data_IF_041861514534
#
_entry.id   IF_041861514534
#
_cell.length_a   1.000
_cell.length_b   1.000
_cell.length_c   1.000
_cell.angle_alpha   90.00
_cell.angle_beta   90.00
_cell.angle_gamma   90.00
#
_symmetry.space_group_name_H-M   'P 1'
#
loop_
_entity.id
_entity.type
_entity.pdbx_description
1 polymer ?
#
# COMPACT_ATOMS: atom_id res chain seq x y z
N UNK A 1 27.86 10.55 -53.59
CA UNK A 1 28.25 10.37 -52.41
C UNK A 1 27.09 10.07 -50.90
N UNK A 2 26.51 9.47 -50.85
CA UNK A 2 25.61 9.41 -49.59
C UNK A 2 25.83 10.69 -48.29
N UNK A 3 25.70 11.31 -47.83
CA UNK A 3 24.78 11.42 -46.46
C UNK A 3 23.43 12.27 -46.25
N UNK A 4 22.88 11.76 -46.33
CA UNK A 4 21.26 12.35 -45.08
C UNK A 4 21.88 12.58 -43.81
N UNK A 5 21.21 14.03 -43.71
CA UNK A 5 21.47 14.05 -41.99
C UNK A 5 20.35 14.63 -41.17
N UNK A 6 19.57 14.67 -40.78
CA UNK A 6 18.69 14.88 -39.39
C UNK A 6 17.49 15.23 -39.52
N UNK A 7 16.84 13.58 -39.83
CA UNK A 7 15.12 13.59 -39.08
C UNK A 7 15.49 13.55 -37.54
N UNK A 8 15.33 14.76 -36.90
CA UNK A 8 14.88 15.02 -35.68
C UNK A 8 13.92 13.92 -34.81
N UNK A 9 14.02 12.42 -34.28
CA UNK A 9 13.03 11.86 -33.93
C UNK A 9 12.30 12.27 -32.70
N UNK A 10 11.14 13.19 -32.20
CA UNK A 10 10.25 13.18 -31.64
C UNK A 10 10.24 12.70 -30.15
N UNK A 11 10.99 11.89 -29.23
CA UNK A 11 10.64 10.73 -28.44
C UNK A 11 9.65 11.64 -27.49
N UNK A 12 8.78 11.46 -27.86
CA UNK A 12 7.27 11.68 -26.73
C UNK A 12 7.42 10.47 -25.49
N UNK A 13 8.08 11.53 -24.65
CA UNK A 13 8.03 11.07 -23.22
C UNK A 13 6.44 10.69 -22.74
N UNK A 14 6.16 9.56 -22.70
CA UNK A 14 5.32 8.77 -21.68
C UNK A 14 5.20 8.89 -20.84
N UNK A 15 4.93 9.62 -19.85
CA UNK A 15 4.59 9.57 -18.25
C UNK A 15 3.38 8.82 -18.04
N UNK A 16 3.89 7.21 -17.53
CA UNK A 16 3.18 6.62 -17.16
C UNK A 16 2.85 6.74 -16.03
N UNK A 17 1.18 7.86 -15.19
CA UNK A 17 1.39 7.85 -13.68
C UNK A 17 1.38 6.33 -13.66
N UNK A 18 2.01 5.90 -12.67
CA UNK A 18 2.27 4.37 -11.86
C UNK A 18 0.95 4.86 -10.97
N UNK A 19 -0.37 3.98 -10.67
CA UNK A 19 -0.93 4.27 -9.69
C UNK A 19 -0.20 2.83 -8.45
N UNK A 20 0.12 3.69 -7.52
CA UNK A 20 -0.07 2.77 -6.62
C UNK A 20 -1.00 2.20 -6.25
N UNK A 21 -0.34 0.75 -6.64
CA UNK A 21 -1.57 -0.30 -6.17
C UNK A 21 -1.25 -0.69 -4.58
N UNK A 22 -2.19 0.20 -4.01
CA UNK A 22 -2.56 0.11 -2.79
C UNK A 22 -3.00 -2.03 -2.52
N UNK A 23 -1.85 -2.28 -1.84
CA UNK A 23 -2.26 -3.50 -1.44
C UNK A 23 -3.67 -3.18 -0.28
N UNK A 24 -4.44 -4.14 -0.63
CA UNK A 24 -5.19 -4.23 0.16
C UNK A 24 -5.06 -5.19 1.46
N UNK A 25 -5.32 -3.90 2.44
CA UNK A 25 -4.45 -4.06 3.68
C UNK A 25 -4.78 -5.52 4.67
N UNK A 26 -3.91 -6.37 5.27
CA UNK A 26 -4.50 -7.77 5.83
C UNK A 26 -4.12 -7.65 7.23
N UNK A 27 -4.88 -7.89 7.94
CA UNK A 27 -4.30 -7.33 9.70
C UNK A 27 -4.45 -8.74 10.11
N UNK A 28 -2.99 -8.79 11.16
CA UNK A 28 -2.97 -9.95 11.79
C UNK A 28 -2.99 -9.43 13.46
N UNK A 29 -3.50 -10.30 14.14
CA UNK A 29 -3.80 -9.87 15.32
C UNK A 29 -2.55 -10.97 15.94
N UNK A 30 -1.84 -10.77 16.71
CA UNK A 30 -0.66 -12.00 16.96
C UNK A 30 -0.29 -11.75 18.99
N UNK A 31 -0.22 -12.73 19.51
CA UNK A 31 0.19 -12.29 20.70
C UNK A 31 2.16 -12.51 20.99
N UNK A 32 2.46 -11.79 21.51
CA UNK A 32 4.29 -11.46 21.55
C UNK A 32 4.52 -12.52 23.38
N UNK A 33 5.51 -12.42 23.42
CA UNK A 33 6.00 -12.91 25.15
C UNK A 33 7.55 -12.31 24.86
N UNK A 34 7.56 -12.22 26.48
CA UNK A 34 9.14 -12.23 27.41
C UNK A 34 9.35 -12.19 28.20
N UNK A 35 10.76 -11.25 28.68
CA UNK A 35 10.60 -11.98 29.97
C UNK A 35 11.42 -10.46 30.86
N UNK A 36 11.03 -10.71 32.48
CA UNK A 36 11.70 -9.90 33.33
C UNK A 36 13.23 -9.98 33.61
N UNK A 37 14.27 -8.95 33.40
CA UNK A 37 16.01 -9.60 33.53
C UNK A 37 16.04 -9.14 34.93
N UNK A 38 15.75 -7.73 35.04
CA UNK A 38 16.09 -7.00 36.35
C UNK A 38 15.29 -6.63 36.97
N UNK A 39 14.98 -5.78 38.36
CA UNK A 39 13.79 -5.09 38.91
C UNK A 39 15.11 -4.90 40.40
N UNK A 40 14.97 -3.51 40.28
CA UNK A 40 15.54 -2.69 41.53
C UNK A 40 14.54 -2.38 42.28
N UNK A 41 14.92 -1.96 43.51
CA UNK A 41 13.63 -1.34 44.65
C UNK A 41 12.41 -0.95 44.41
N UNK A 42 12.79 0.55 43.10
CA UNK A 42 11.57 0.99 42.44
C UNK A 42 10.69 0.14 42.00
N UNK A 43 11.31 -0.92 40.83
CA UNK A 43 10.44 -1.42 40.66
C UNK A 43 10.25 -2.65 41.49
N UNK A 44 10.48 -3.01 41.94
CA UNK A 44 9.63 -3.80 42.74
C UNK A 44 8.57 -3.08 43.49
N UNK A 45 8.29 -1.70 43.82
CA UNK A 45 7.05 -1.21 43.89
C UNK A 45 6.11 -1.37 43.05
N UNK A 46 6.39 -0.94 42.05
CA UNK A 46 5.78 -1.76 40.74
C UNK A 46 4.73 -3.16 40.78
N UNK A 47 5.38 -3.74 41.81
CA UNK A 47 4.76 -5.34 41.51
C UNK A 47 5.32 -6.02 40.53
N UNK A 48 6.34 -5.37 40.30
CA UNK A 48 7.20 -6.10 39.00
C UNK A 48 8.23 -7.44 39.78
N UNK A 49 7.69 -8.70 39.22
CA UNK A 49 8.60 -9.78 40.15
C UNK A 49 10.01 -10.13 39.34
N UNK A 50 11.10 -9.87 40.55
CA UNK A 50 12.68 -10.04 40.01
C UNK A 50 12.59 -11.69 40.05
N UNK A 51 13.15 -12.00 38.82
CA UNK A 51 13.61 -13.52 38.80
C UNK A 51 14.80 -13.64 39.81
N UNK A 52 15.36 -12.74 40.78
CA UNK A 52 16.37 -13.33 41.59
C UNK A 52 16.56 -12.54 42.99
N UNK A 53 15.11 -12.74 43.73
CA UNK A 53 14.75 -12.25 44.68
C UNK A 53 14.61 -13.34 45.80
N UNK A 54 13.89 -14.58 44.85
CA UNK A 54 13.52 -15.41 45.76
C UNK A 54 13.90 -16.94 44.84
N UNK A 55 14.67 -17.78 45.33
CA UNK A 55 15.14 -18.99 44.90
C UNK A 55 13.57 -19.89 44.89
N UNK A 56 13.11 -20.49 43.37
CA UNK A 56 12.26 -20.80 43.05
C UNK A 56 10.91 -20.58 42.68
N UNK A 57 11.21 -19.15 42.90
CA UNK A 57 9.72 -18.39 42.34
C UNK A 57 9.96 -18.30 40.71
N UNK A 58 8.64 -18.05 39.88
CA UNK A 58 8.24 -17.88 38.94
C UNK A 58 8.88 -16.90 38.22
N UNK A 59 9.81 -16.93 37.15
CA UNK A 59 10.03 -15.45 36.40
C UNK A 59 8.86 -14.61 36.21
N UNK A 60 9.10 -13.58 35.99
CA UNK A 60 8.34 -12.42 35.64
C UNK A 60 8.25 -12.54 34.36
N UNK A 61 7.18 -12.42 33.89
CA UNK A 61 7.05 -12.54 32.50
C UNK A 61 6.19 -10.96 31.77
N UNK A 62 6.61 -11.13 30.37
CA UNK A 62 6.12 -9.62 29.91
C UNK A 62 5.11 -10.56 28.01
N UNK A 63 4.18 -9.91 28.12
CA UNK A 63 3.26 -10.52 27.29
C UNK A 63 2.25 -9.40 26.58
N UNK A 64 1.77 -9.63 25.54
CA UNK A 64 0.47 -8.71 25.27
C UNK A 64 0.29 -9.19 23.69
N UNK A 65 -0.73 -8.44 22.88
CA UNK A 65 -1.11 -8.85 21.66
C UNK A 65 -0.71 -7.39 20.60
N UNK A 66 -0.69 -8.10 19.53
CA UNK A 66 -0.45 -6.70 18.60
C UNK A 66 -1.33 -7.08 17.41
N UNK A 67 -2.02 -5.93 16.67
CA UNK A 67 -2.89 -5.90 15.56
C UNK A 67 -1.92 -5.31 14.52
N UNK A 68 -1.64 -5.81 13.51
CA UNK A 68 -0.60 -5.41 12.14
C UNK A 68 -1.30 -5.59 11.04
N UNK A 69 -0.71 -4.46 10.40
CA UNK A 69 -0.86 -4.52 8.45
C UNK A 69 0.26 -5.43 7.90
N UNK A 70 0.08 -6.85 7.28
CA UNK A 70 1.04 -7.80 7.06
C UNK A 70 1.04 -7.31 5.60
N UNK A 71 0.95 -6.28 5.31
CA UNK A 71 1.00 -5.84 4.06
C UNK A 71 2.17 -4.69 3.75
N UNK A 72 2.56 -4.13 4.91
CA UNK A 72 3.26 -3.34 5.65
C UNK A 72 5.16 -4.11 6.27
N UNK A 73 5.12 -5.26 5.66
CA UNK A 73 5.58 -5.81 6.82
C UNK A 73 7.17 -5.70 5.77
N UNK A 74 8.63 -5.07 5.84
CA UNK A 74 9.25 -5.01 4.92
C UNK A 74 9.85 -6.13 4.39
N UNK A 75 10.22 -5.75 3.29
CA UNK A 75 11.14 -6.87 2.50
C UNK A 75 12.71 -6.99 2.94
N UNK A 76 13.23 -8.54 2.67
CA UNK A 76 14.57 -8.70 3.08
C UNK A 76 15.76 -7.40 2.78
N UNK A 77 16.54 -7.81 3.46
CA UNK A 77 17.44 -6.73 3.18
C UNK A 77 17.19 -5.05 3.19
N UNK A 78 16.29 -4.69 4.40
CA UNK A 78 15.63 -3.72 4.75
C UNK A 78 16.42 -2.84 5.70
N UNK A 79 16.80 -3.48 6.38
CA UNK A 79 17.75 -3.30 7.41
C UNK A 79 16.37 -3.57 8.77
N UNK A 80 16.49 -2.37 9.73
CA UNK A 80 15.75 -2.27 10.78
C UNK A 80 14.74 -1.11 10.61
N UNK A 81 13.03 -1.61 10.26
CA UNK A 81 12.30 -0.51 10.11
C UNK A 81 10.97 -0.63 10.76
N UNK A 82 10.79 0.48 11.40
CA UNK A 82 9.41 0.80 12.78
C UNK A 82 8.30 0.93 11.53
N UNK A 83 7.56 0.19 11.94
CA UNK A 83 6.10 0.53 11.35
C UNK A 83 5.01 0.83 12.40
N UNK A 84 4.83 2.35 11.89
CA UNK A 84 3.49 2.59 12.83
C UNK A 84 2.53 2.00 13.12
N UNK A 85 1.91 1.43 14.70
CA UNK A 85 0.37 1.30 14.55
C UNK A 85 -0.52 2.40 14.79
N UNK A 86 -1.33 1.65 13.84
CA UNK A 86 -3.32 2.76 13.17
C UNK A 86 -4.15 1.86 14.22
N UNK A 87 -5.22 3.06 14.58
CA UNK A 87 -6.64 2.02 14.65
C UNK A 87 -7.18 1.37 13.91
N UNK A 88 -7.83 0.30 13.98
CA UNK A 88 -8.37 -0.46 12.91
C UNK A 88 -9.83 -0.14 13.58
N UNK A 89 -10.89 0.27 11.85
CA UNK A 89 -12.28 0.22 12.00
C UNK A 89 -12.50 -1.23 12.75
N UNK A 90 -13.26 -1.30 13.50
CA UNK A 90 -13.73 -2.23 14.31
C UNK A 90 -12.98 -2.79 15.55
N UNK A 91 -11.72 -2.66 15.58
CA UNK A 91 -10.92 -2.83 16.81
C UNK A 91 -11.03 -2.11 18.10
N UNK A 92 -10.75 -2.69 18.90
CA UNK A 92 -10.62 -1.83 20.08
C UNK A 92 -9.20 -1.71 20.71
N UNK A 93 -8.27 -0.47 21.19
CA UNK A 93 -7.37 0.51 21.74
C UNK A 93 -6.56 -1.36 22.10
N UNK A 94 -7.02 -1.94 23.12
CA UNK A 94 -6.14 -3.06 23.05
C UNK A 94 -6.22 -4.16 22.48
N UNK A 95 -6.68 -4.39 21.39
CA UNK A 95 -6.58 -4.93 20.64
C UNK A 95 -5.69 -4.64 19.79
N UNK A 96 -5.41 -3.60 19.36
CA UNK A 96 -4.29 -2.94 18.58
C UNK A 96 -3.21 -3.25 19.13
N UNK A 97 -2.94 -2.51 19.84
CA UNK A 97 -1.35 -3.21 21.32
C UNK A 97 -2.35 -2.91 22.37
N UNK A 98 -1.47 -3.69 23.24
CA UNK A 98 -1.18 -3.99 24.83
C UNK A 98 -0.19 -4.69 24.87
N UNK A 99 0.30 -4.29 26.54
CA UNK A 99 1.64 -4.96 26.78
C UNK A 99 1.37 -4.93 28.23
N UNK A 100 2.02 -5.82 29.22
CA UNK A 100 1.50 -6.14 30.36
C UNK A 100 2.90 -6.94 31.05
N UNK A 101 3.08 -6.40 31.75
CA UNK A 101 4.50 -6.46 32.86
C UNK A 101 3.82 -7.66 34.12
N UNK A 102 4.22 -8.57 34.47
CA UNK A 102 4.19 -9.33 35.53
C UNK A 102 2.52 -9.62 35.90
N UNK A 103 2.51 -10.40 37.21
CA UNK A 103 1.13 -11.08 37.97
C UNK A 103 0.29 -9.81 38.69
N UNK A 104 0.86 -8.83 38.69
CA UNK A 104 0.05 -7.60 39.23
C UNK A 104 0.35 -6.36 38.28
N UNK A 105 -0.53 -6.75 37.02
CA UNK A 105 -0.26 -6.37 35.45
C UNK A 105 -0.19 -4.68 35.63
N UNK A 106 1.01 -3.92 35.36
CA UNK A 106 1.52 -2.84 35.20
C UNK A 106 1.25 -2.92 33.60
N UNK A 107 0.04 -2.22 32.15
CA UNK A 107 -0.07 -2.62 31.94
C UNK A 107 -0.51 -1.24 30.63
N UNK A 108 0.03 -1.42 29.45
CA UNK A 108 -0.39 -0.08 28.40
C UNK A 108 -0.63 -0.51 27.21
N UNK A 109 -1.89 0.46 26.68
CA UNK A 109 -2.66 0.23 25.44
C UNK A 109 -2.36 1.12 25.07
N UNK A 110 -2.54 0.80 23.01
CA UNK A 110 -2.62 1.49 22.21
C UNK A 110 -3.65 2.82 22.44
N UNK A 111 -3.23 4.60 22.72
CA UNK A 111 -4.02 5.43 22.59
C UNK A 111 -4.44 5.67 24.12
N UNK A 112 -3.47 4.90 25.20
CA UNK A 112 -3.30 6.00 26.20
C UNK A 112 -2.56 7.10 26.37
N UNK A 113 -3.04 8.10 26.93
CA UNK A 113 -3.08 9.83 26.73
C UNK A 113 -1.54 10.16 26.65
N UNK A 114 -0.93 9.28 27.80
CA UNK A 114 0.43 9.94 27.69
C UNK A 114 1.98 9.16 26.62
N UNK A 115 0.92 8.16 25.47
CA UNK A 115 2.00 7.71 24.23
C UNK A 115 2.15 9.27 23.57
N UNK A 116 3.62 9.22 23.67
CA UNK A 116 3.88 10.08 22.81
C UNK A 116 5.08 9.21 21.34
N UNK A 117 3.71 9.58 20.14
CA UNK A 117 4.07 9.16 18.83
C UNK A 117 3.74 7.60 18.29
N UNK A 118 2.83 7.19 19.35
CA UNK A 118 2.03 5.64 19.48
C UNK A 118 3.07 5.00 18.63
N UNK A 119 2.74 3.69 19.60
CA UNK A 119 3.77 2.53 19.67
C UNK A 119 4.09 1.64 17.49
N UNK A 120 4.81 1.55 17.71
CA UNK A 120 5.22 0.69 16.25
C UNK A 120 6.13 -0.89 16.34
N UNK A 121 5.18 -1.77 15.64
CA UNK A 121 6.22 -3.26 15.08
C UNK A 121 7.35 -2.46 14.41
N UNK A 122 8.33 -3.36 15.22
CA UNK A 122 9.36 -3.40 14.30
C UNK A 122 10.09 -4.61 13.68
N UNK A 123 10.39 -4.52 12.78
CA UNK A 123 10.85 -5.10 11.77
C UNK A 123 12.35 -5.21 11.46
N UNK A 124 13.14 -6.46 11.24
CA UNK A 124 14.82 -6.36 10.69
C UNK A 124 14.55 -7.30 9.70
N UNK A 125 14.98 -6.79 8.61
CA UNK A 125 15.09 -7.79 7.43
C UNK A 125 13.54 -8.61 6.91
N UNK A 126 12.40 -7.81 7.58
CA UNK A 126 11.23 -8.06 7.68
C UNK A 126 10.68 -9.74 8.55
N UNK A 127 11.71 -10.03 9.53
CA UNK A 127 11.19 -10.51 11.15
C UNK A 127 11.11 -9.83 11.95
N UNK A 128 10.24 -10.08 12.57
CA UNK A 128 9.91 -9.25 13.75
C UNK A 128 11.05 -9.08 14.80
N UNK A 129 11.34 -7.55 15.29
CA UNK A 129 12.26 -7.17 16.03
C UNK A 129 11.73 -6.60 17.31
N UNK A 130 10.73 -7.11 17.71
CA UNK A 130 9.85 -6.30 19.09
C UNK A 130 9.37 -4.27 18.56
N UNK A 131 9.59 -4.08 19.41
CA UNK A 131 8.22 -2.69 19.55
C UNK A 131 9.28 -1.85 19.49
N UNK A 132 8.71 -0.20 19.47
CA UNK A 132 9.72 0.96 19.30
C UNK A 132 8.13 2.03 20.52
N UNK A 133 8.33 1.85 21.65
CA UNK A 133 7.64 2.49 22.21
C UNK A 133 8.44 3.23 23.49
N UNK A 134 7.83 4.60 23.57
CA UNK A 134 8.31 5.32 24.77
C UNK A 134 7.38 5.88 25.27
N UNK A 135 6.60 5.75 26.67
CA UNK A 135 5.50 6.21 27.59
C UNK A 135 6.07 6.71 29.06
N UNK A 136 5.40 8.01 29.22
CA UNK A 136 5.38 8.28 30.23
C UNK A 136 4.27 7.82 30.87
N UNK A 137 4.37 7.81 32.51
CA UNK A 137 3.80 7.45 33.80
C UNK A 137 4.11 7.85 34.80
N UNK A 138 2.34 7.45 35.81
CA UNK A 138 2.99 7.88 36.69
C UNK A 138 2.20 6.68 37.76
N UNK A 139 3.22 6.16 39.27
CA UNK A 139 2.45 5.21 40.00
C UNK A 139 2.93 5.83 41.02
N UNK A 140 2.28 5.66 41.94
CA UNK A 140 1.80 6.67 43.35
C UNK A 140 2.58 7.75 43.59
N UNK A 141 2.47 8.58 42.48
CA UNK A 141 2.55 10.37 42.30
C UNK A 141 3.96 9.99 41.78
N UNK A 142 4.88 9.06 41.56
CA UNK A 142 6.14 8.95 40.99
C UNK A 142 6.40 8.64 39.54
N UNK A 143 6.90 9.55 38.96
CA UNK A 143 6.68 9.57 37.44
C UNK A 143 8.04 8.72 37.28
N UNK A 144 7.47 7.79 36.11
CA UNK A 144 8.40 6.25 35.31
C UNK A 144 8.08 6.91 34.04
N UNK A 145 9.30 5.97 33.27
CA UNK A 145 9.34 6.01 31.85
C UNK A 145 9.58 4.54 31.37
N UNK A 146 8.50 4.08 30.36
CA UNK A 146 8.64 3.07 29.87
C UNK A 146 9.36 3.28 28.95
N UNK A 147 10.64 2.51 28.67
CA UNK A 147 10.98 2.53 26.88
C UNK A 147 11.87 1.20 26.66
N UNK A 148 10.89 1.18 25.03
CA UNK A 148 10.85 -0.28 24.51
C UNK A 148 11.97 -0.18 22.84
N UNK A 149 12.97 -0.82 23.03
CA UNK A 149 13.04 -0.42 21.85
C UNK A 149 13.76 -1.91 21.17
N UNK A 150 12.99 -2.42 20.35
CA UNK A 150 12.94 -4.04 19.81
C UNK A 150 12.78 -4.30 20.42
N UNK A 151 13.79 -5.69 20.88
CA UNK A 151 13.61 -6.62 21.71
C UNK A 151 13.87 -6.69 22.88
N UNK A 152 14.14 -5.17 22.88
CA UNK A 152 14.61 -4.78 24.93
C UNK A 152 13.71 -3.80 25.44
N UNK A 153 13.48 -4.04 26.54
CA UNK A 153 12.94 -2.62 27.26
C UNK A 153 13.57 -1.94 28.94
N UNK A 154 13.25 -0.98 29.23
CA UNK A 154 13.72 -0.76 30.28
C UNK A 154 12.29 0.14 31.36
N UNK A 155 11.99 0.58 32.51
CA UNK A 155 11.64 1.08 33.23
C UNK A 155 12.34 1.87 33.84
N UNK A 156 12.48 3.25 33.58
CA UNK A 156 12.94 4.17 34.58
C UNK A 156 12.56 4.76 35.40
N UNK A 157 12.48 5.39 36.65
CA UNK A 157 12.23 6.62 37.54
C UNK A 157 12.74 7.94 37.45
N UNK A 158 12.37 9.14 37.64
CA UNK A 158 12.53 10.60 37.42
C UNK A 158 13.41 10.69 38.69
N UNK A 159 15.11 11.12 38.05
CA UNK A 159 15.65 11.17 39.55
C UNK A 159 16.96 12.59 38.66
N UNK A 160 17.01 13.39 39.23
CA UNK A 160 17.81 14.73 39.00
C UNK A 160 17.37 15.05 37.50
N UNK A 161 16.18 15.36 37.94
CA UNK A 161 15.63 15.68 36.24
C UNK A 161 15.52 15.34 35.26
N UNK A 162 15.68 13.83 35.19
CA UNK A 162 15.63 13.21 33.89
C UNK A 162 14.97 11.54 34.39
N UNK A 163 14.73 10.57 33.61
CA UNK A 163 14.91 9.94 34.10
C UNK A 163 16.00 8.93 33.87
N UNK A 164 16.40 8.61 34.82
CA UNK A 164 17.46 8.36 35.12
C UNK A 164 17.95 6.84 35.72
N UNK A 165 16.96 7.11 36.58
CA UNK A 165 17.25 5.45 37.75
C UNK A 165 16.22 4.71 37.77
N UNK A 166 17.59 3.20 36.85
CA UNK A 166 16.50 2.17 35.99
C UNK A 166 15.57 1.65 37.32
N UNK A 167 14.59 1.30 37.29
CA UNK A 167 13.48 0.71 37.81
C UNK A 167 13.29 -0.83 37.31
N UNK A 168 12.96 -1.15 36.55
CA UNK A 168 13.48 -2.33 35.70
C UNK A 168 13.93 -2.62 34.49
N UNK A 169 14.29 -3.90 33.50
CA UNK A 169 14.49 -4.24 32.30
C UNK A 169 13.99 -5.46 31.98
N UNK A 170 13.97 -5.90 31.03
CA UNK A 170 13.67 -7.00 30.25
C UNK A 170 14.17 -7.35 28.67
N UNK A 171 13.31 -8.29 28.35
CA UNK A 171 13.34 -8.48 26.63
C UNK A 171 12.24 -9.09 26.23
N UNK A 172 12.09 -9.13 25.08
CA UNK A 172 10.80 -9.33 24.91
C UNK A 172 11.48 -10.68 23.20
N UNK A 173 10.74 -11.81 23.05
CA UNK A 173 10.88 -12.82 21.83
C UNK A 173 10.81 -12.55 21.07
N UNK A 174 12.20 -11.81 19.85
CA UNK A 174 12.18 -11.52 18.98
C UNK A 174 12.31 -13.06 17.44
N UNK A 175 12.41 -12.75 16.67
CA UNK A 175 12.67 -13.79 15.24
C UNK A 175 11.63 -14.21 15.02
N UNK A 176 10.94 -15.25 13.95
CA UNK A 176 10.18 -15.56 13.05
C UNK A 176 8.83 -16.38 14.25
N UNK A 177 9.50 -17.10 15.67
CA UNK A 177 8.70 -17.19 16.64
C UNK A 177 8.39 -16.17 17.65
N UNK A 178 8.77 -15.15 17.46
CA UNK A 178 8.38 -14.06 18.49
C UNK A 178 7.06 -13.57 18.37
N UNK A 179 6.45 -13.53 17.69
CA UNK A 179 4.83 -13.38 17.47
C UNK A 179 4.54 -15.04 17.20
N UNK A 180 3.03 -14.90 18.08
CA UNK A 180 2.86 -16.65 18.44
C UNK A 180 1.06 -16.14 18.05
N UNK A 181 0.41 -17.13 18.07
CA UNK A 181 -1.11 -17.33 18.05
C UNK A 181 -1.86 -16.36 17.13
N UNK A 182 -0.84 -16.18 15.94
CA UNK A 182 -1.47 -15.44 14.67
C UNK A 182 -2.84 -15.90 14.13
N UNK A 183 -3.62 -14.84 13.91
CA UNK A 183 -4.92 -14.99 13.30
C UNK A 183 -5.28 -14.14 12.52
N UNK A 184 -6.11 -14.12 11.45
CA UNK A 184 -6.69 -12.93 10.29
C UNK A 184 -7.17 -12.24 11.26
N UNK A 185 -7.42 -11.30 11.05
CA UNK A 185 -8.52 -9.89 11.82
C UNK A 185 -9.13 -9.89 10.59
N UNK A 186 -10.61 -9.94 10.66
CA UNK A 186 -11.37 -9.15 9.71
C UNK A 186 -12.00 -8.24 10.26
N UNK A 187 -11.99 -6.93 9.89
CA UNK A 187 -12.46 -5.92 10.63
C UNK A 187 -13.72 -5.82 10.07
N UNK A 188 -15.08 -5.92 10.60
CA UNK A 188 -16.06 -6.68 10.35
C UNK A 188 -16.54 -5.63 9.04
N UNK A 189 -17.00 -6.33 8.00
CA UNK A 189 -17.47 -5.94 6.79
C UNK A 189 -19.03 -4.61 7.27
N UNK A 190 -18.96 -3.70 7.01
CA UNK A 190 -19.66 -2.89 7.24
C UNK A 190 -20.02 -2.79 5.76
N UNK A 191 -21.62 -3.59 5.33
CA UNK A 191 -22.54 -3.77 4.16
C UNK A 191 -20.95 -2.94 3.08
N UNK A 192 -20.73 -3.38 2.00
CA UNK A 192 -19.66 -2.31 1.07
C UNK A 192 -21.03 -1.96 0.42
N UNK A 193 -21.70 -0.98 0.96
CA UNK A 193 -22.43 -0.18 -0.36
C UNK A 193 -21.69 -0.70 -1.89
N UNK A 194 -22.14 -1.71 -2.60
CA UNK A 194 -21.64 -2.01 -3.71
C UNK A 194 -21.15 -0.60 -4.26
N UNK A 195 -20.57 0.18 -4.38
CA UNK A 195 -19.77 0.51 -5.25
C UNK A 195 -19.07 -0.04 -6.53
N UNK A 196 -19.54 -0.65 -6.51
CA UNK A 196 -18.60 -0.56 -8.36
C UNK A 196 -18.38 0.48 -8.54
N UNK A 197 -17.23 0.84 -8.50
CA UNK A 197 -15.96 1.78 -9.15
C UNK A 197 -15.48 0.71 -10.16
N UNK A 198 -16.06 1.68 -11.32
CA UNK A 198 -15.60 1.47 -12.71
C UNK A 198 -14.32 1.99 -12.88
N UNK A 199 -13.02 1.16 -13.20
CA UNK A 199 -11.79 2.11 -13.04
C UNK A 199 -11.56 2.92 -14.36
N UNK A 200 -11.91 4.71 -13.60
CA UNK A 200 -11.95 5.40 -14.78
C UNK A 200 -11.11 5.17 -16.24
N UNK A 201 -9.59 4.93 -16.04
CA UNK A 201 -9.04 4.12 -17.13
C UNK A 201 -8.61 3.29 -17.98
N UNK A 202 -9.27 1.83 -17.88
CA UNK A 202 -9.77 1.32 -18.32
C UNK A 202 -10.74 1.61 -19.80
N UNK A 203 -11.59 2.16 -19.63
CA UNK A 203 -12.24 3.03 -20.62
C UNK A 203 -11.72 4.27 -21.47
N UNK A 204 -10.82 4.93 -21.03
CA UNK A 204 -10.23 6.08 -21.14
C UNK A 204 -8.78 5.10 -22.04
N UNK A 205 -8.44 4.51 -21.70
CA UNK A 205 -7.08 3.53 -22.78
C UNK A 205 -7.49 2.90 -23.97
N UNK A 206 -8.82 2.03 -23.70
CA UNK A 206 -10.08 1.71 -24.66
C UNK A 206 -10.43 2.50 -26.09
N UNK A 207 -10.80 3.87 -25.09
CA UNK A 207 -11.36 4.97 -25.96
C UNK A 207 -9.92 5.44 -26.82
N UNK A 208 -8.86 5.93 -26.49
CA UNK A 208 -7.72 6.57 -26.59
C UNK A 208 -7.21 5.32 -27.79
N UNK A 209 -6.57 4.49 -27.72
CA UNK A 209 -6.42 3.23 -28.24
C UNK A 209 -7.61 3.21 -29.81
N UNK A 210 -8.79 3.08 -29.85
CA UNK A 210 -9.43 2.91 -30.72
C UNK A 210 -9.46 4.29 -31.62
N UNK A 211 -9.38 5.55 -31.02
CA UNK A 211 -8.95 6.27 -31.76
C UNK A 211 -7.53 6.56 -32.18
N UNK A 212 -6.88 6.02 -31.99
CA UNK A 212 -5.18 6.07 -32.75
C UNK A 212 -5.39 5.43 -33.85
N UNK A 213 -6.09 4.08 -33.71
CA UNK A 213 -6.05 2.99 -34.67
C UNK A 213 -7.56 3.68 -36.07
N UNK A 214 -8.14 4.77 -35.53
CA UNK A 214 -9.14 5.07 -36.97
C UNK A 214 -7.92 6.38 -37.17
N UNK A 215 -7.52 7.33 -36.97
CA UNK A 215 -6.53 8.54 -37.17
C UNK A 215 -5.39 7.85 -38.02
N UNK A 216 -4.86 6.62 -37.25
CA UNK A 216 -4.00 5.87 -38.44
C UNK A 216 -4.35 5.46 -39.37
N UNK A 217 -5.46 4.97 -39.93
CA UNK A 217 -6.03 4.66 -41.19
C UNK A 217 -6.84 5.48 -41.82
N UNK A 218 -7.11 7.09 -41.39
CA UNK A 218 -7.35 7.88 -41.81
C UNK A 218 -6.11 9.14 -43.01
N UNK A 219 -5.04 8.68 -42.20
CA UNK A 219 -3.60 8.91 -42.72
C UNK A 219 -3.08 8.27 -43.56
N UNK A 220 -3.14 7.03 -43.54
CA UNK A 220 -3.37 5.90 -45.21
C UNK A 220 -4.02 6.36 -45.90
N UNK A 221 -5.49 6.74 -46.24
CA UNK A 221 -5.74 6.69 -47.32
C UNK A 221 -5.64 8.46 -47.46
N UNK A 222 -5.74 9.05 -47.13
CA UNK A 222 -5.12 10.35 -47.39
C UNK A 222 -3.73 10.42 -48.36
N UNK A 223 -3.08 9.67 -47.63
CA UNK A 223 -1.62 9.72 -48.38
C UNK A 223 -1.77 8.96 -49.67
N UNK A 224 -2.42 7.39 -49.58
CA UNK A 224 -3.17 6.91 -50.98
C UNK A 224 -4.01 8.06 -51.88
N UNK A 225 -5.25 9.28 -51.57
CA UNK A 225 -5.93 10.05 -52.41
C UNK A 225 -4.02 11.04 -53.05
N UNK A 226 -3.06 11.84 -52.43
CA UNK A 226 -2.72 12.38 -52.79
C UNK A 226 -1.67 11.30 -53.76
N UNK A 227 -1.09 10.62 -53.78
CA UNK A 227 -0.12 9.42 -54.66
C UNK A 227 -1.32 9.36 -56.11
N UNK A 228 -2.60 9.43 -56.03
CA UNK A 228 -3.43 9.27 -57.10
C UNK A 228 -3.44 10.77 -57.56
N UNK A 229 -3.57 11.66 -56.53
CA UNK A 229 -3.78 13.16 -57.81
C UNK A 229 -2.30 13.55 -58.38
N UNK A 230 -1.24 13.03 -57.71
CA UNK A 230 0.35 13.38 -57.96
C UNK A 230 0.35 12.76 -59.59
N UNK A 231 -0.05 11.31 -59.93
CA UNK A 231 -0.03 10.49 -61.11
C UNK A 231 -1.45 11.40 -62.05
N UNK A 232 -2.03 12.09 -61.64
CA UNK A 232 -3.55 12.78 -62.64
C UNK A 232 -2.58 13.99 -63.21
N UNK A 233 -1.76 14.51 -62.70
CA UNK A 233 -0.54 15.86 -63.30
C UNK A 233 -0.03 15.62 -64.06
N UNK A 234 0.27 14.33 -64.74
CA UNK A 234 1.22 13.91 -65.71
C UNK A 234 0.69 12.86 -67.14
N UNK A 235 -0.55 13.42 -67.48
CA UNK A 235 -1.28 13.27 -68.48
C UNK A 235 -2.59 14.05 -68.72
N UNK A 236 -2.06 14.87 -70.39
CA UNK A 236 -2.86 15.30 -71.49
C UNK A 236 -3.39 16.58 -71.10
N UNK A 237 -2.39 17.31 -72.05
CA UNK A 237 -3.29 18.28 -72.96
C UNK A 237 -3.90 17.63 -73.89
N UNK A 238 -5.19 18.36 -73.93
CA UNK A 238 -6.23 17.66 -75.84
C UNK A 238 -6.61 19.12 -75.79
N UNK A 239 -6.54 19.87 -77.22
CA UNK A 239 -7.23 20.00 -77.77
C UNK A 239 -8.27 20.23 -78.15
N UNK A 240 -9.52 20.48 -78.43
CA UNK A 240 -10.46 20.00 -79.25
C UNK A 240 -10.51 20.71 -80.29
N UNK A 241 -11.33 21.19 -81.44
CA UNK A 241 -12.54 20.62 -81.38
C UNK A 241 -13.37 20.21 -82.46
N UNK A 242 -14.90 19.54 -82.04
CA UNK A 242 -15.97 19.85 -82.97
C UNK A 242 -16.57 18.90 -84.05
N UNK A 243 -17.71 18.23 -84.26
CA UNK A 243 -18.32 18.72 -84.87
C UNK A 243 -19.90 17.85 -84.69
N UNK A 244 -21.45 17.76 -85.33
CA UNK A 244 -22.57 17.50 -84.62
C UNK A 244 -22.64 16.17 -85.35
N UNK A 245 -23.93 15.36 -84.69
CA UNK A 245 -25.30 14.99 -85.36
C UNK A 245 -25.60 14.51 -84.60
N UNK A 246 -27.04 14.58 -84.37
CA UNK A 246 -28.42 13.57 -83.73
C UNK A 246 -29.33 13.35 -85.04
N UNK A 247 -30.37 12.41 -85.25
CA UNK A 247 -31.04 11.66 -83.74
C UNK A 247 -31.25 9.79 -84.65
N UNK A 248 -31.56 9.04 -83.63
CA UNK A 248 -33.06 8.25 -84.06
C UNK A 248 -33.35 7.12 -83.00
N UNK A 249 -34.13 6.92 -82.49
CA UNK A 249 -34.78 5.64 -82.08
C UNK A 249 -34.21 4.10 -81.80
N UNK A 250 -34.73 3.61 -80.75
CA UNK A 250 -36.51 3.22 -81.06
C UNK A 250 -36.89 2.50 -79.61
N UNK A 251 -37.60 2.57 -79.57
CA UNK A 251 -38.40 1.85 -78.33
C UNK A 251 -39.83 0.60 -78.42
N UNK A 252 -39.78 -0.10 -78.26
CA UNK A 252 -40.85 -1.23 -78.27
C UNK A 252 -41.07 -1.94 -76.83
N UNK A 253 -42.01 -1.66 -76.07
CA UNK A 253 -43.04 -2.33 -74.90
C UNK A 253 -43.52 -3.43 -75.56
N UNK A 254 -43.32 -4.41 -74.92
CA UNK A 254 -44.65 -5.75 -74.91
C UNK A 254 -45.99 -5.41 -74.90
N UNK A 255 -46.43 -6.42 -75.28
CA UNK A 255 -47.71 -6.61 -75.84
C UNK A 255 -48.49 -7.44 -74.60
N UNK A 256 -49.55 -6.83 -73.84
CA UNK A 256 -50.94 -7.40 -73.41
C UNK A 256 -51.12 -8.90 -73.44
N UNK A 257 -52.07 -8.83 -72.17
CA UNK A 257 -52.99 -9.92 -71.27
C UNK A 257 -53.89 -11.22 -71.34
N UNK A 258 -53.71 -11.26 -70.01
CA UNK A 258 -55.20 -12.47 -69.98
C UNK A 258 -55.13 -12.62 -68.31
N UNK A 259 -55.40 -13.06 -66.83
CA UNK A 259 -56.80 -13.00 -66.77
C UNK A 259 -57.07 -14.12 -66.25
N UNK A 260 -57.59 -14.11 -65.11
CA UNK A 260 -58.44 -15.27 -64.29
C UNK A 260 -57.28 -16.18 -63.30
#
# INVERSE_FOLDING_TARGET
MYKLANLAAACGIIVATMSTANAIPIYIAADFSGGISTVKDLGSSLGLQKTNTCSGCDAGSVSGTVLFDTSLIPGNGTGIVNVPLAAVAGASNDVVFDIVFGIRPLEFKFGDSDIVGGPSIQFRNGVFNGFFLVEDFSYNGTPFELSVQGGVWDIRGWKNHSYSDLAASGYLNVGNGGLTNQTVFDPVQQPAEIATVPEPTTVALIALGVWGLIMARRRESLRARLEVTERSHTKEEPGLPRSNSAPEKELSADREPNAS
#
